data_IF_017589667510
#
_entry.id   IF_017589667510
#
_cell.length_a   1.000
_cell.length_b   1.000
_cell.length_c   1.000
_cell.angle_alpha   90.00
_cell.angle_beta   90.00
_cell.angle_gamma   90.00
#
_symmetry.space_group_name_H-M   'P 1'
#
loop_
_entity.id
_entity.type
_entity.pdbx_description
1 polymer ?
#
# COMPACT_ATOMS: atom_id res chain seq x y z
N UNK A 1 16.61 20.63 -19.13
CA UNK A 1 15.65 19.36 -19.06
C UNK A 1 15.40 19.33 -17.80
N UNK A 2 14.37 19.51 -17.35
CA UNK A 2 13.52 18.76 -15.92
C UNK A 2 12.66 18.07 -15.63
N UNK A 3 13.65 16.49 -15.64
CA UNK A 3 13.18 15.44 -14.87
C UNK A 3 13.24 15.22 -13.91
N UNK A 4 13.16 16.67 -13.13
CA UNK A 4 13.24 16.69 -11.56
C UNK A 4 11.68 16.53 -11.15
N UNK A 5 10.83 15.81 -11.52
CA UNK A 5 9.56 15.53 -10.92
C UNK A 5 10.07 14.08 -10.00
N UNK A 6 10.75 13.76 -9.18
CA UNK A 6 11.04 12.99 -7.94
C UNK A 6 9.31 12.93 -7.86
N UNK A 7 9.11 11.34 -8.31
CA UNK A 7 7.94 11.40 -7.37
C UNK A 7 7.73 11.27 -5.92
N UNK A 8 7.63 12.54 -5.24
CA UNK A 8 6.73 12.83 -4.36
C UNK A 8 5.80 11.76 -3.65
N UNK A 9 6.41 11.47 -2.29
CA UNK A 9 5.52 10.33 -1.52
C UNK A 9 3.62 10.41 -2.13
N UNK A 10 3.48 11.65 -2.44
CA UNK A 10 2.29 12.04 -2.98
C UNK A 10 1.42 11.65 -4.51
N UNK A 11 2.90 11.88 -4.77
CA UNK A 11 2.36 11.77 -6.35
C UNK A 11 2.05 10.08 -6.79
N UNK A 12 3.10 8.93 -5.86
CA UNK A 12 2.36 7.57 -5.71
C UNK A 12 1.62 7.36 -4.96
N UNK A 13 0.96 7.67 -4.22
CA UNK A 13 -0.14 8.12 -3.09
C UNK A 13 -1.59 8.65 -3.74
N UNK A 14 -1.45 9.27 -5.19
CA UNK A 14 -2.12 9.49 -5.87
C UNK A 14 -2.21 8.71 -6.99
N UNK A 15 -1.40 8.05 -7.29
CA UNK A 15 -1.53 7.17 -8.58
C UNK A 15 -1.95 5.52 -7.91
N UNK A 16 -1.92 4.94 -7.00
CA UNK A 16 -2.16 4.46 -6.00
C UNK A 16 -3.40 3.85 -6.11
N UNK A 17 -4.17 5.25 -5.58
CA UNK A 17 -5.82 5.79 -5.50
C UNK A 17 -6.41 5.44 -6.13
N UNK A 18 -5.82 6.01 -7.53
CA UNK A 18 -6.35 5.95 -8.74
C UNK A 18 -5.92 4.69 -9.67
N UNK A 19 -5.50 3.58 -9.43
CA UNK A 19 -5.27 2.14 -10.13
C UNK A 19 -4.39 2.38 -11.02
N UNK A 20 -3.77 3.25 -11.50
CA UNK A 20 -2.73 3.30 -12.54
C UNK A 20 -1.54 2.96 -12.11
N UNK A 21 -0.89 0.97 -12.09
CA UNK A 21 -0.03 0.99 -11.91
C UNK A 21 0.72 -0.27 -12.98
N UNK A 22 2.15 0.49 -13.01
CA UNK A 22 3.33 -0.34 -13.63
C UNK A 22 3.70 -1.14 -12.92
N UNK A 23 3.85 -2.77 -12.77
CA UNK A 23 4.37 -3.55 -12.92
C UNK A 23 5.54 -3.90 -11.58
N UNK A 24 5.29 -3.30 -10.44
CA UNK A 24 5.25 -4.26 -8.83
C UNK A 24 4.42 -4.83 -8.67
N UNK A 25 4.37 -6.33 -8.47
CA UNK A 25 3.76 -6.76 -7.67
C UNK A 25 2.22 -6.31 -6.75
N UNK A 26 1.21 -6.45 -7.24
CA UNK A 26 0.03 -5.63 -5.89
C UNK A 26 0.28 -5.58 -4.54
N UNK A 27 0.82 -6.97 -4.49
CA UNK A 27 1.66 -6.91 -3.10
C UNK A 27 2.60 -6.44 -2.34
N UNK A 28 3.62 -5.95 -3.18
CA UNK A 28 5.10 -5.43 -3.02
C UNK A 28 4.19 -3.89 -2.26
N UNK A 29 3.60 -3.57 -3.30
CA UNK A 29 2.72 -2.33 -3.13
C UNK A 29 2.43 -2.21 -2.08
N UNK A 30 1.43 -3.03 -1.61
CA UNK A 30 0.81 -2.93 -0.71
C UNK A 30 1.38 -3.03 0.75
N UNK A 31 2.62 -3.99 1.25
CA UNK A 31 3.50 -3.98 1.77
C UNK A 31 4.48 -2.15 1.67
N UNK A 32 4.84 -2.00 0.91
CA UNK A 32 5.65 -0.24 1.19
C UNK A 32 4.93 0.54 1.59
N UNK A 33 2.88 0.72 0.96
CA UNK A 33 1.91 1.60 1.85
C UNK A 33 1.58 1.47 2.99
N UNK A 34 1.61 0.39 3.57
CA UNK A 34 1.32 -0.02 4.73
C UNK A 34 2.07 0.17 5.45
N UNK A 35 3.49 -0.24 5.37
CA UNK A 35 4.38 0.36 6.64
C UNK A 35 4.76 1.77 5.97
N UNK A 36 4.66 2.58 5.40
CA UNK A 36 4.66 4.02 5.09
C UNK A 36 3.64 4.85 5.78
N UNK A 37 2.25 4.46 5.84
CA UNK A 37 1.00 5.15 6.99
C UNK A 37 1.24 4.89 8.41
N UNK A 38 1.97 3.28 8.41
CA UNK A 38 2.24 3.30 9.45
C UNK A 38 2.97 4.37 10.26
N UNK A 39 4.29 4.37 9.53
CA UNK A 39 5.52 5.22 9.98
C UNK A 39 4.63 6.92 10.31
N UNK A 40 3.72 6.95 9.44
CA UNK A 40 3.36 8.47 9.29
C UNK A 40 2.46 8.65 10.53
N UNK A 41 1.83 7.46 10.78
CA UNK A 41 0.59 7.75 11.82
C UNK A 41 -0.75 7.97 11.40
N UNK A 42 -0.57 7.59 9.92
CA UNK A 42 -2.00 7.63 9.23
C UNK A 42 -2.87 6.25 9.61
N UNK A 43 -3.45 6.43 10.53
CA UNK A 43 -4.32 5.09 10.63
C UNK A 43 -5.27 5.01 9.68
N UNK A 44 -6.31 5.98 9.65
CA UNK A 44 -6.89 6.13 8.80
C UNK A 44 -6.97 5.86 7.21
N UNK A 45 -6.20 6.02 6.83
CA UNK A 45 -5.13 5.52 5.41
C UNK A 45 -5.15 4.11 5.60
N UNK A 46 -4.31 3.76 6.50
CA UNK A 46 -3.93 2.71 6.81
C UNK A 46 -4.57 1.21 6.82
N UNK A 47 -5.64 1.85 7.10
CA UNK A 47 -6.97 1.02 7.43
C UNK A 47 -7.79 0.67 6.17
N UNK A 48 -7.86 2.13 5.31
CA UNK A 48 -8.39 1.72 4.00
C UNK A 48 -7.79 1.12 3.15
N UNK A 49 -6.87 1.15 3.48
CA UNK A 49 -5.99 0.34 2.23
C UNK A 49 -5.68 -1.36 2.46
N UNK A 50 -6.08 -1.79 3.75
CA UNK A 50 -5.96 -2.75 3.64
C UNK A 50 -7.10 -3.21 3.90
N UNK A 51 -8.45 -2.76 4.19
CA UNK A 51 -9.50 -3.23 3.27
C UNK A 51 -10.03 -3.10 1.52
N UNK A 52 -9.39 -2.28 1.29
CA UNK A 52 -9.16 -2.34 -0.37
C UNK A 52 -8.67 -3.23 -0.57
N UNK A 53 -7.36 -3.81 -0.09
CA UNK A 53 -6.57 -4.44 -1.12
C UNK A 53 -7.26 -5.91 -0.99
N UNK A 54 -7.61 -6.32 0.55
CA UNK A 54 -8.28 -7.53 0.96
C UNK A 54 -9.45 -7.95 0.17
N UNK A 55 -10.13 -7.15 -0.12
CA UNK A 55 -11.34 -7.18 -1.43
C UNK A 55 -11.13 -7.50 -3.00
N UNK A 56 -10.03 -7.22 -2.70
CA UNK A 56 -9.15 -7.42 -4.47
C UNK A 56 -9.29 -9.33 -4.37
N UNK A 57 -9.06 -9.75 -5.44
CA UNK A 57 -8.93 -10.79 -6.13
C UNK A 57 -7.45 -11.50 -5.75
N UNK A 58 -6.57 -10.47 -5.85
CA UNK A 58 -5.23 -10.46 -5.30
C UNK A 58 -4.93 -10.25 -3.05
N UNK A 59 -5.94 -10.00 -2.86
CA UNK A 59 -5.58 -10.02 -1.36
C UNK A 59 -6.54 -11.10 -1.27
N UNK A 60 -7.18 -11.80 -1.85
CA UNK A 60 -7.30 -12.98 -1.25
C UNK A 60 -6.48 -14.50 -2.05
N UNK A 61 -5.74 -14.16 -3.13
CA UNK A 61 -5.28 -15.07 -3.11
C UNK A 61 -3.61 -14.72 -2.22
N UNK A 62 -3.46 -14.02 -1.82
CA UNK A 62 -2.32 -13.81 -0.89
C UNK A 62 -2.35 -13.05 0.54
N UNK A 63 -3.53 -13.78 1.27
CA UNK A 63 -4.19 -13.59 2.46
C UNK A 63 -3.15 -13.64 3.43
N UNK A 64 -2.46 -15.15 3.27
CA UNK A 64 -1.50 -15.39 4.35
C UNK A 64 -0.51 -14.65 4.29
N UNK A 65 0.38 -14.17 3.30
CA UNK A 65 1.79 -12.68 3.21
C UNK A 65 1.37 -11.65 3.90
N UNK A 66 0.02 -11.13 3.10
CA UNK A 66 -0.81 -10.07 3.48
C UNK A 66 -1.15 -10.45 4.89
N UNK A 67 -1.46 -11.16 5.60
CA UNK A 67 -1.60 -11.19 7.15
C UNK A 67 -0.12 -10.94 7.84
N UNK A 68 0.87 -12.25 7.42
CA UNK A 68 1.80 -12.07 8.13
C UNK A 68 2.46 -10.62 8.28
N UNK A 69 2.52 -10.26 6.92
CA UNK A 69 2.91 -8.45 6.96
C UNK A 69 2.35 -7.33 7.73
N UNK A 70 0.51 -7.70 8.01
CA UNK A 70 0.48 -6.92 8.76
C UNK A 70 0.96 -6.91 10.62
N UNK A 71 0.98 -8.47 10.88
CA UNK A 71 1.23 -8.63 12.22
C UNK A 71 2.85 -8.35 11.84
N UNK A 72 3.82 -7.77 11.02
CA UNK A 72 5.22 -7.37 11.24
C UNK A 72 5.23 -5.79 11.47
N UNK A 73 4.64 -5.14 11.27
CA UNK A 73 4.46 -4.19 11.11
C UNK A 73 3.52 -3.24 12.48
N UNK A 74 2.94 -4.59 13.21
CA UNK A 74 2.05 -4.52 14.53
C UNK A 74 0.55 -3.55 14.13
N UNK A 75 0.14 -3.97 12.87
CA UNK A 75 -1.04 -3.38 12.71
C UNK A 75 -2.53 -4.16 13.45
N UNK A 76 -3.09 -3.03 14.66
CA UNK A 76 -3.53 -3.36 15.36
C UNK A 76 -4.74 -2.93 14.59
N UNK A 77 -5.80 -2.99 14.58
CA UNK A 77 -7.52 -2.69 14.07
C UNK A 77 -8.13 -2.81 15.71
#
# INVERSE_FOLDING_TARGET
PEIDKRLTDEGLMKSLIKGDFIRSTDVETFKYLTIFLKAKGDIEGLNEVVEKFMQQPDGKKYHEIVKEHLEEIEYNK
#
